data_IF_806086518720
#
_entry.id   IF_806086518720
#
_cell.length_a   1.000
_cell.length_b   1.000
_cell.length_c   1.000
_cell.angle_alpha   90.00
_cell.angle_beta   90.00
_cell.angle_gamma   90.00
#
_symmetry.space_group_name_H-M   'P 1'
#
loop_
_entity.id
_entity.type
_entity.pdbx_description
1 polymer ?
#
# COMPACT_ATOMS: atom_id res chain seq x y z
N UNK A 1 39.42 -13.65 62.39
CA UNK A 1 38.69 -12.65 62.07
C UNK A 1 38.32 -13.12 60.51
N UNK A 2 36.92 -12.64 60.25
CA UNK A 2 36.17 -13.35 59.05
C UNK A 2 36.96 -13.28 57.57
N UNK A 3 36.94 -14.58 57.16
CA UNK A 3 36.88 -14.85 55.50
C UNK A 3 35.99 -15.88 54.95
N UNK A 4 34.88 -16.13 55.49
CA UNK A 4 33.98 -17.33 54.88
C UNK A 4 32.41 -16.64 54.68
N UNK A 5 32.67 -15.17 54.56
CA UNK A 5 31.01 -14.83 53.83
C UNK A 5 31.52 -13.97 52.53
N UNK A 6 32.30 -14.08 51.91
CA UNK A 6 33.06 -13.31 50.18
C UNK A 6 32.36 -14.28 48.82
N UNK A 7 32.10 -15.51 49.32
CA UNK A 7 31.98 -16.54 48.43
C UNK A 7 30.58 -17.04 48.07
N UNK A 8 29.39 -16.74 49.27
CA UNK A 8 28.66 -16.77 48.93
C UNK A 8 27.17 -16.12 48.63
N UNK A 9 27.65 -14.97 47.84
CA UNK A 9 26.91 -13.58 47.68
C UNK A 9 26.42 -13.68 46.06
N UNK A 10 27.36 -14.56 45.40
CA UNK A 10 27.01 -14.12 43.70
C UNK A 10 26.49 -15.16 43.10
N UNK A 11 26.76 -16.75 43.99
CA UNK A 11 25.83 -17.65 43.22
C UNK A 11 24.28 -18.06 43.24
N UNK A 12 23.98 -17.16 43.31
CA UNK A 12 22.39 -17.25 42.98
C UNK A 12 21.73 -17.13 41.98
N UNK A 13 22.06 -18.62 41.94
CA UNK A 13 21.66 -19.58 40.41
C UNK A 13 20.06 -19.08 40.34
N UNK A 14 19.27 -18.91 39.26
CA UNK A 14 17.96 -18.92 39.43
C UNK A 14 17.42 -20.07 39.75
N UNK A 15 15.81 -20.23 40.82
CA UNK A 15 15.46 -21.33 40.61
C UNK A 15 14.91 -22.20 39.38
N UNK A 16 14.64 -23.34 39.43
CA UNK A 16 14.68 -24.19 38.37
C UNK A 16 13.12 -23.66 37.53
N UNK A 17 12.07 -23.17 38.58
CA UNK A 17 10.85 -22.82 38.23
C UNK A 17 11.10 -21.14 37.90
N UNK A 18 11.91 -21.11 38.40
CA UNK A 18 11.49 -19.03 38.02
C UNK A 18 12.66 -19.11 36.66
N UNK A 19 13.44 -19.59 36.28
CA UNK A 19 14.25 -19.94 35.41
C UNK A 19 13.59 -20.31 34.22
N UNK A 20 12.74 -21.20 34.34
CA UNK A 20 11.84 -21.36 33.23
C UNK A 20 10.85 -20.43 32.55
N UNK A 21 10.58 -19.61 34.21
CA UNK A 21 9.27 -18.57 33.34
C UNK A 21 10.38 -17.62 32.95
N UNK A 22 11.39 -17.19 33.38
CA UNK A 22 12.07 -15.95 32.51
C UNK A 22 12.48 -16.53 31.42
N UNK A 23 12.91 -17.83 30.98
CA UNK A 23 13.15 -18.14 29.61
C UNK A 23 12.11 -18.21 29.17
N UNK A 24 10.85 -18.47 29.40
CA UNK A 24 9.87 -18.65 27.77
C UNK A 24 9.62 -17.12 28.43
N UNK A 25 9.27 -16.01 29.23
CA UNK A 25 8.74 -14.79 29.19
C UNK A 25 9.76 -14.36 27.82
N UNK A 26 10.99 -14.39 27.89
CA UNK A 26 11.60 -13.39 27.16
C UNK A 26 11.60 -13.95 25.72
N UNK A 27 11.52 -15.30 25.79
CA UNK A 27 11.07 -15.67 24.29
C UNK A 27 9.70 -15.58 23.15
N UNK A 28 8.86 -15.85 24.92
CA UNK A 28 7.44 -14.92 24.19
C UNK A 28 7.57 -13.69 23.59
N UNK A 29 8.15 -12.82 24.19
CA UNK A 29 8.39 -11.39 24.14
C UNK A 29 8.72 -11.12 22.60
N UNK A 30 10.25 -12.02 22.28
CA UNK A 30 11.02 -11.46 21.38
C UNK A 30 10.20 -12.17 20.01
N UNK A 31 9.77 -13.49 20.48
CA UNK A 31 8.60 -13.79 19.37
C UNK A 31 7.48 -13.11 18.61
N UNK A 32 7.07 -12.54 19.78
CA UNK A 32 5.75 -11.45 19.54
C UNK A 32 6.48 -10.53 18.55
N UNK A 33 7.57 -9.60 18.83
CA UNK A 33 7.96 -8.45 18.53
C UNK A 33 8.21 -8.88 17.00
N UNK A 34 9.13 -9.88 17.13
CA UNK A 34 9.74 -10.30 15.45
C UNK A 34 8.42 -10.12 14.48
N UNK A 35 7.24 -11.27 15.50
CA UNK A 35 6.08 -11.36 14.77
C UNK A 35 5.27 -10.16 13.86
N UNK A 36 5.57 -9.11 14.78
CA UNK A 36 5.01 -7.89 14.44
C UNK A 36 5.43 -7.18 13.12
N UNK A 37 7.42 -7.03 13.20
CA UNK A 37 7.91 -6.84 12.14
C UNK A 37 8.09 -7.72 11.25
N UNK A 38 7.75 -9.04 11.15
CA UNK A 38 7.80 -9.71 9.99
C UNK A 38 6.46 -9.40 9.13
N UNK A 39 5.54 -9.25 9.81
CA UNK A 39 4.18 -8.86 9.54
C UNK A 39 3.85 -7.38 8.63
N UNK A 40 4.51 -6.52 9.46
CA UNK A 40 4.24 -4.84 8.96
C UNK A 40 5.49 -4.67 7.37
N UNK A 41 6.56 -6.09 7.33
CA UNK A 41 7.23 -5.97 6.38
C UNK A 41 6.73 -6.65 5.05
N UNK A 42 5.77 -7.39 5.43
CA UNK A 42 4.55 -8.01 4.08
C UNK A 42 4.06 -6.89 3.71
N UNK A 43 3.71 -5.73 4.70
CA UNK A 43 2.67 -5.33 3.95
C UNK A 43 2.98 -3.88 2.96
N UNK A 44 4.41 -3.58 3.73
CA UNK A 44 5.55 -2.77 2.91
C UNK A 44 6.09 -3.53 1.41
N UNK A 45 6.07 -5.49 1.42
CA UNK A 45 6.14 -6.01 0.07
C UNK A 45 4.98 -6.20 -1.03
N UNK A 46 3.98 -5.92 -0.65
CA UNK A 46 2.66 -5.71 -1.40
C UNK A 46 2.86 -4.18 -1.99
N UNK A 47 4.03 -4.14 -2.68
CA UNK A 47 3.81 -2.52 -3.95
C UNK A 47 2.99 -2.06 -4.30
N UNK A 48 3.18 -0.90 -4.28
CA UNK A 48 1.45 0.04 -4.69
C UNK A 48 1.25 -0.24 -6.35
N UNK A 49 0.09 -0.37 -6.39
CA UNK A 49 -0.34 -0.48 -7.57
C UNK A 49 0.30 0.48 -8.89
N UNK A 50 0.71 -0.14 -9.75
CA UNK A 50 1.68 0.75 -10.86
C UNK A 50 1.12 0.17 -12.17
N UNK A 51 0.88 0.93 -13.09
CA UNK A 51 0.12 1.02 -14.67
C UNK A 51 1.13 2.12 -15.02
N UNK A 52 0.92 1.85 -16.66
CA UNK A 52 1.42 2.87 -17.59
C UNK A 52 0.07 3.56 -18.24
N UNK A 53 0.16 4.02 -18.18
CA UNK A 53 -1.06 5.00 -19.02
C UNK A 53 -0.37 6.45 -19.66
N UNK A 54 -1.10 7.17 -20.55
CA UNK A 54 -1.00 8.33 -21.78
C UNK A 54 -2.02 9.14 -21.50
N UNK A 55 -2.18 10.11 -21.02
CA UNK A 55 -2.79 11.87 -21.33
C UNK A 55 -2.81 12.26 -22.00
N UNK A 56 -3.54 12.61 -23.24
CA UNK A 56 -3.61 12.97 -24.38
C UNK A 56 -4.50 14.24 -24.10
N UNK A 57 -4.66 15.63 -24.17
CA UNK A 57 -5.49 17.10 -24.00
C UNK A 57 -5.51 17.14 -22.23
N UNK A 58 -4.22 17.15 -21.85
CA UNK A 58 -3.84 17.66 -20.18
C UNK A 58 -4.42 19.18 -20.45
N UNK A 59 -5.04 20.24 -19.41
CA UNK A 59 -5.63 21.23 -19.52
C UNK A 59 -6.06 21.69 -21.24
N UNK A 60 -7.05 20.63 -21.21
CA UNK A 60 -7.93 21.23 -23.06
C UNK A 60 -9.56 20.98 -23.01
N UNK A 61 -10.19 21.10 -23.67
CA UNK A 61 -11.39 21.13 -23.29
C UNK A 61 -11.86 19.45 -23.71
N UNK A 62 -11.08 18.30 -24.05
CA UNK A 62 -11.42 17.08 -23.58
C UNK A 62 -9.86 16.38 -23.47
N UNK A 63 -9.33 15.24 -22.66
CA UNK A 63 -8.80 14.69 -22.30
C UNK A 63 -9.34 12.98 -22.34
N UNK A 64 -7.63 12.54 -23.01
CA UNK A 64 -8.13 11.38 -23.49
C UNK A 64 -6.99 10.61 -22.64
N UNK A 65 -7.06 9.56 -21.73
CA UNK A 65 -6.60 8.50 -21.17
C UNK A 65 -6.64 7.33 -21.37
N UNK A 66 -5.68 7.02 -21.66
CA UNK A 66 -5.11 5.38 -22.81
C UNK A 66 -4.16 4.20 -21.62
N UNK A 67 -4.98 3.73 -21.67
CA UNK A 67 -4.10 2.29 -20.94
C UNK A 67 -2.76 1.83 -21.55
N UNK A 68 -1.58 1.82 -21.04
CA UNK A 68 -0.09 1.02 -22.51
C UNK A 68 -0.04 0.53 -21.56
N UNK A 69 0.21 0.05 -20.30
CA UNK A 69 0.64 -1.30 -19.53
C UNK A 69 -0.11 -1.15 -18.12
N UNK A 70 -0.86 -2.92 -17.84
CA UNK A 70 -1.23 -2.92 -16.74
C UNK A 70 0.23 -2.96 -15.37
N UNK A 71 1.02 -2.98 -15.78
CA UNK A 71 1.99 -3.17 -14.89
C UNK A 71 1.60 -4.47 -13.47
N UNK A 72 1.68 -3.87 -12.45
CA UNK A 72 1.16 -4.99 -11.17
C UNK A 72 -0.53 -4.19 -11.00
N UNK A 73 -1.13 -3.64 -11.73
CA UNK A 73 -2.52 -2.92 -11.35
C UNK A 73 -3.41 -4.04 -11.97
N UNK A 74 -4.78 -4.45 -11.43
CA UNK A 74 -5.75 -5.46 -11.89
C UNK A 74 -6.44 -4.77 -13.08
N UNK A 75 -6.42 -3.03 -13.15
CA UNK A 75 -7.45 -2.38 -13.29
C UNK A 75 -6.89 -0.90 -13.30
N UNK A 76 -7.42 -0.01 -13.63
CA UNK A 76 -6.96 1.40 -14.22
C UNK A 76 -8.27 2.44 -14.16
N UNK A 77 -8.47 2.84 -12.96
CA UNK A 77 -10.12 4.14 -12.67
C UNK A 77 -9.72 5.60 -12.99
N UNK A 78 -10.41 6.08 -13.67
CA UNK A 78 -10.23 7.52 -13.46
C UNK A 78 -11.44 8.52 -12.59
N UNK A 79 -10.92 9.02 -11.09
CA UNK A 79 -11.33 9.34 -10.51
C UNK A 79 -11.70 11.12 -10.42
N UNK A 80 -12.37 11.89 -10.57
CA UNK A 80 -12.58 12.92 -10.04
C UNK A 80 -11.54 13.40 -8.47
N UNK A 81 -10.65 14.27 -8.71
CA UNK A 81 -10.03 14.39 -7.28
C UNK A 81 -10.49 15.15 -6.52
N UNK A 82 -11.88 15.91 -6.40
CA UNK A 82 -12.34 16.32 -5.59
C UNK A 82 -12.81 15.15 -4.37
N UNK A 83 -13.85 14.30 -4.88
CA UNK A 83 -14.68 13.61 -4.36
C UNK A 83 -13.98 12.39 -4.51
N UNK A 84 -12.79 11.93 -5.19
CA UNK A 84 -12.20 10.26 -5.42
C UNK A 84 -13.46 9.48 -5.99
N UNK A 85 -14.22 10.12 -6.52
CA UNK A 85 -15.47 9.08 -7.45
C UNK A 85 -15.01 8.71 -8.79
N UNK A 86 -15.46 7.40 -9.11
CA UNK A 86 -15.47 7.26 -10.15
C UNK A 86 -16.21 8.01 -11.28
N UNK A 87 -15.63 8.49 -12.63
CA UNK A 87 -16.18 8.87 -13.64
C UNK A 87 -17.00 8.13 -14.42
N UNK A 88 -18.67 8.28 -14.44
CA UNK A 88 -19.36 7.04 -15.33
C UNK A 88 -19.18 7.38 -16.68
N UNK A 89 -19.40 6.36 -17.55
CA UNK A 89 -19.31 6.89 -19.13
C UNK A 89 -20.54 6.87 -19.32
N UNK A 90 -20.74 8.12 -20.27
CA UNK A 90 -21.83 8.31 -20.74
C UNK A 90 -21.89 10.00 -20.71
N UNK A 91 -22.59 10.68 -19.58
CA UNK A 91 -22.64 12.18 -20.24
C UNK A 91 -21.40 12.92 -19.87
N UNK A 92 -19.86 12.52 -19.04
CA UNK A 92 -19.00 13.14 -18.64
C UNK A 92 -18.05 12.39 -19.48
N UNK A 93 -18.03 11.40 -19.81
CA UNK A 93 -17.09 10.28 -20.74
C UNK A 93 -17.66 9.30 -21.78
N UNK A 94 -16.57 9.25 -22.76
CA UNK A 94 -17.07 8.05 -24.19
C UNK A 94 -15.41 7.46 -23.76
N UNK A 95 -16.40 6.38 -23.49
CA UNK A 95 -15.31 4.84 -23.12
C UNK A 95 -15.77 4.31 -22.00
N UNK A 96 -14.59 3.18 -21.39
CA UNK A 96 -15.33 2.20 -20.58
C UNK A 96 -14.42 2.84 -19.49
N UNK A 97 -14.88 2.74 -18.46
CA UNK A 97 -14.35 3.40 -16.69
C UNK A 97 -14.43 1.68 -15.66
N UNK A 98 -13.88 0.69 -15.32
CA UNK A 98 -12.43 0.60 -15.56
C UNK A 98 -11.90 0.15 -16.15
N UNK A 99 -10.83 0.91 -17.13
CA UNK A 99 -9.90 -0.18 -18.03
C UNK A 99 -9.40 -0.71 -17.44
N UNK A 100 -9.67 -2.08 -18.07
CA UNK A 100 -9.48 -3.12 -17.55
C UNK A 100 -7.76 -3.77 -18.84
N UNK A 101 -8.00 -3.50 -20.12
CA UNK A 101 -7.27 -4.09 -20.82
C UNK A 101 -6.10 -3.24 -21.73
N UNK A 102 -4.11 -3.25 -21.72
CA UNK A 102 -4.11 -2.60 -21.89
C UNK A 102 -4.57 -1.91 -24.00
N UNK A 103 -4.68 -0.71 -24.43
CA UNK A 103 -4.98 -0.32 -25.24
C UNK A 103 -6.55 0.26 -25.20
N UNK A 104 -7.04 -0.26 -24.38
CA UNK A 104 -8.12 0.54 -23.69
C UNK A 104 -8.12 2.07 -23.47
N UNK A 105 -9.07 2.78 -23.83
CA UNK A 105 -9.40 4.72 -23.59
C UNK A 105 -10.32 4.95 -23.16
N UNK A 106 -10.32 6.06 -22.05
CA UNK A 106 -11.52 6.96 -22.00
C UNK A 106 -11.37 8.29 -22.10
N UNK A 107 -12.40 8.94 -23.24
CA UNK A 107 -12.16 10.79 -23.55
C UNK A 107 -12.62 11.42 -22.31
N UNK A 108 -12.45 12.10 -22.06
CA UNK A 108 -13.35 12.89 -20.84
C UNK A 108 -13.73 14.29 -21.33
N UNK A 109 -14.82 14.46 -21.31
CA UNK A 109 -15.10 15.93 -22.19
C UNK A 109 -16.13 17.26 -20.80
N UNK A 110 -15.64 17.01 -20.11
CA UNK A 110 -16.35 17.71 -18.63
C UNK A 110 -15.32 18.15 -18.01
N UNK A 111 -15.30 19.14 -17.95
CA UNK A 111 -14.61 20.25 -17.28
C UNK A 111 -14.54 20.21 -16.21
N UNK A 112 -13.22 19.83 -15.27
CA UNK A 112 -13.18 19.35 -14.01
C UNK A 112 -11.31 18.76 -13.58
N UNK A 113 -11.37 18.32 -12.25
CA UNK A 113 -9.66 17.71 -12.28
C UNK A 113 -10.10 16.72 -11.76
N UNK A 114 -9.10 15.67 -12.38
CA UNK A 114 -9.35 14.29 -12.24
C UNK A 114 -8.08 13.55 -12.30
N UNK A 115 -7.85 12.53 -11.60
CA UNK A 115 -7.18 11.20 -11.05
C UNK A 115 -6.84 10.28 -11.37
N UNK A 116 -6.00 9.04 -12.15
CA UNK A 116 -6.04 8.05 -12.89
C UNK A 116 -5.53 7.35 -11.47
N UNK A 117 -5.68 6.22 -11.44
CA UNK A 117 -5.79 5.61 -10.02
C UNK A 117 -5.60 4.03 -10.68
N UNK A 118 -4.41 3.49 -10.23
CA UNK A 118 -4.20 1.94 -10.98
C UNK A 118 -5.04 1.25 -9.19
N UNK A 119 -5.61 0.46 -9.55
CA UNK A 119 -6.03 -0.34 -8.30
C UNK A 119 -5.21 -2.07 -8.54
N UNK A 120 -4.54 -2.64 -7.52
CA UNK A 120 -4.40 -4.04 -7.38
C UNK A 120 -4.39 -4.78 -5.69
N UNK A 121 -4.36 -5.60 -6.00
CA UNK A 121 -4.73 -6.76 -4.74
C UNK A 121 -4.47 -6.35 -3.58
N UNK A 122 -2.76 -5.66 -3.50
CA UNK A 122 -2.05 -5.06 -2.54
C UNK A 122 -2.82 -3.44 -2.07
N UNK A 123 -3.68 -3.03 -2.81
CA UNK A 123 -4.01 -1.60 -2.65
C UNK A 123 -4.10 -0.70 -3.76
N UNK A 124 -4.20 0.47 -3.51
CA UNK A 124 -4.45 1.30 -5.01
C UNK A 124 -3.44 2.47 -4.53
N UNK A 125 -2.90 3.03 -6.32
CA UNK A 125 -1.73 4.40 -6.20
C UNK A 125 -2.51 5.14 -7.38
N UNK A 126 -2.33 6.66 -6.81
CA UNK A 126 -2.63 7.51 -7.46
C UNK A 126 -0.98 7.69 -8.87
N UNK A 127 -1.38 7.51 -10.28
CA UNK A 127 -0.50 7.55 -11.00
C UNK A 127 -0.10 8.70 -11.77
N UNK A 128 -1.29 9.71 -11.61
CA UNK A 128 -1.01 10.90 -12.42
C UNK A 128 -2.68 12.01 -12.11
N UNK A 129 -2.58 12.89 -12.17
CA UNK A 129 -3.47 13.89 -11.69
C UNK A 129 -3.41 14.93 -13.12
N UNK A 130 -4.91 15.17 -13.79
CA UNK A 130 -5.06 15.99 -14.93
C UNK A 130 -6.16 17.06 -14.74
N UNK A 131 -6.15 17.79 -15.93
CA UNK A 131 -7.15 18.86 -15.46
C UNK A 131 -8.00 18.82 -17.07
N UNK A 132 -9.34 18.89 -16.87
CA UNK A 132 -9.81 19.58 -18.23
C UNK A 132 -10.94 21.09 -18.34
N UNK A 133 -10.36 21.86 -19.13
CA UNK A 133 -10.97 22.87 -18.64
C UNK A 133 -12.07 23.72 -19.64
#
# INVERSE_FOLDING_TARGET
MKLGKLFNEDDRGVSPVIGVILMVAITVILAAVIGTFVLGLGDQIGGSATAGVTIDGDNTSSATVTLTNTGTANNVAIRYAENGTDIKSGVSSSGTNPLNNTGSSITINTTGNYTVVATSDNGESVLRSFRVS
#
